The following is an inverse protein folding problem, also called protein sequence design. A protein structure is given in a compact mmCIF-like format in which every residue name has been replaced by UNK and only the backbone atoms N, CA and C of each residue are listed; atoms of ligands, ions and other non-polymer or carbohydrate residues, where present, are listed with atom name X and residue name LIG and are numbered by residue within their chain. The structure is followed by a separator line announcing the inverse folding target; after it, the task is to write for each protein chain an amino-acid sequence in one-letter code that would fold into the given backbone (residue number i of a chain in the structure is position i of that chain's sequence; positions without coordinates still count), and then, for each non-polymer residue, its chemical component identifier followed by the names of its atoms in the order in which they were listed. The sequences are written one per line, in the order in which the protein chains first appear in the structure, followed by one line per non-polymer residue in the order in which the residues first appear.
data_IF_718232241526
#
_entry.id   IF_718232241526
#
_cell.length_a   1.000
_cell.length_b   1.000
_cell.length_c   1.000
_cell.angle_alpha   90.00
_cell.angle_beta   90.00
_cell.angle_gamma   90.00
#
_symmetry.space_group_name_H-M   'P 1'
#
loop_
_entity.id
_entity.type
_entity.pdbx_description
1 polymer ?
#
# COMPACT_ATOMS: atom_id res chain seq x y z
N UNK A 1 -18.16 60.02 1.36
CA UNK A 1 -19.58 60.52 0.08
C UNK A 1 -20.15 59.23 -0.29
N UNK A 2 -21.23 59.05 -0.44
CA UNK A 2 -22.40 57.92 -0.50
C UNK A 2 -22.39 57.69 -2.05
N UNK A 3 -22.55 56.34 -2.89
CA UNK A 3 -23.41 56.30 -3.58
C UNK A 3 -24.14 54.60 -3.51
N UNK A 4 -25.30 54.14 -2.98
CA UNK A 4 -25.81 52.89 -2.89
C UNK A 4 -26.17 52.98 -4.76
N UNK A 5 -26.10 51.67 -5.24
CA UNK A 5 -26.76 51.18 -6.25
C UNK A 5 -27.74 50.14 -5.84
N UNK A 6 -28.74 49.70 -5.33
CA UNK A 6 -29.45 48.77 -5.47
C UNK A 6 -29.89 48.14 -6.78
N UNK A 7 -29.91 46.34 -6.88
CA UNK A 7 -30.41 46.40 -8.36
C UNK A 7 -31.81 45.51 -8.00
N UNK A 8 -32.96 45.66 -8.42
CA UNK A 8 -33.92 45.08 -7.87
C UNK A 8 -34.27 43.77 -8.62
N UNK A 9 -35.07 42.90 -7.81
CA UNK A 9 -35.81 41.92 -8.23
C UNK A 9 -36.64 42.06 -8.82
N UNK A 10 -36.71 41.56 -10.16
CA UNK A 10 -38.65 41.35 -10.90
C UNK A 10 -37.77 39.65 -11.53
N UNK A 11 -38.74 39.27 -11.30
CA UNK A 11 -39.68 37.88 -11.98
C UNK A 11 -39.71 37.66 -13.30
N UNK A 12 -39.43 36.59 -13.42
CA UNK A 12 -39.79 35.67 -14.57
C UNK A 12 -40.78 34.59 -13.94
N UNK A 13 -41.62 34.04 -13.41
CA UNK A 13 -42.17 33.25 -13.73
C UNK A 13 -42.36 32.20 -14.99
N UNK A 14 -41.99 31.30 -15.81
CA UNK A 14 -42.21 30.50 -16.64
C UNK A 14 -42.51 29.03 -16.18
N UNK A 15 -43.25 28.72 -15.38
CA UNK A 15 -43.84 27.04 -15.28
C UNK A 15 -43.61 26.11 -16.75
N UNK A 16 -42.95 25.49 -16.10
CA UNK A 16 -42.76 24.27 -17.10
C UNK A 16 -43.21 23.10 -16.06
N UNK A 17 -44.58 23.08 -16.13
CA UNK A 17 -44.67 21.47 -15.47
C UNK A 17 -43.75 19.77 -16.03
N UNK A 18 -42.95 19.52 -15.46
CA UNK A 18 -42.64 18.15 -15.69
C UNK A 18 -42.38 17.24 -14.85
N UNK A 19 -43.50 16.63 -14.72
CA UNK A 19 -43.81 15.51 -13.56
C UNK A 19 -42.45 14.49 -13.74
N UNK A 20 -41.86 14.08 -12.99
CA UNK A 20 -40.61 13.38 -13.36
C UNK A 20 -39.81 13.22 -11.81
N UNK A 21 -40.50 13.95 -10.66
CA UNK A 21 -39.31 13.83 -9.79
C UNK A 21 -39.57 12.70 -8.69
N UNK A 22 -40.11 11.64 -8.72
CA UNK A 22 -40.28 10.58 -7.70
C UNK A 22 -38.81 9.42 -7.78
N UNK A 23 -38.60 9.53 -8.78
CA UNK A 23 -37.09 8.09 -9.23
C UNK A 23 -35.68 8.94 -8.74
N UNK A 24 -35.72 9.96 -8.49
CA UNK A 24 -34.26 10.52 -8.02
C UNK A 24 -34.57 10.72 -6.85
N UNK A 25 -35.29 10.51 -6.03
CA UNK A 25 -35.51 10.70 -4.27
C UNK A 25 -35.11 8.87 -3.76
N UNK A 26 -35.85 8.25 -4.62
CA UNK A 26 -35.23 6.76 -4.52
C UNK A 26 -34.41 6.04 -4.42
N UNK A 27 -33.64 6.56 -5.95
CA UNK A 27 -32.32 6.33 -5.70
C UNK A 27 -30.93 6.91 -4.81
N UNK A 28 -31.67 8.07 -4.22
CA UNK A 28 -30.90 9.17 -3.04
C UNK A 28 -30.87 8.08 -1.71
N UNK A 29 -32.24 7.68 -1.21
CA UNK A 29 -32.52 6.94 -0.17
C UNK A 29 -31.98 5.64 -0.32
N UNK A 30 -31.77 5.15 -1.67
CA UNK A 30 -31.16 3.86 -1.76
C UNK A 30 -29.66 3.37 -1.43
N UNK A 31 -29.03 4.74 -1.59
CA UNK A 31 -27.37 5.03 -1.50
C UNK A 31 -27.32 4.95 0.36
N UNK A 32 -28.24 6.33 0.55
CA UNK A 32 -28.30 6.31 2.24
C UNK A 32 -28.33 5.10 2.86
N UNK A 33 -29.27 4.83 2.33
CA UNK A 33 -29.49 3.21 2.82
C UNK A 33 -28.44 2.10 3.22
N UNK A 34 -27.52 1.86 1.83
CA UNK A 34 -26.24 1.04 2.04
C UNK A 34 -25.71 1.43 2.46
N UNK A 35 -25.34 3.25 2.94
CA UNK A 35 -24.20 3.46 4.17
C UNK A 35 -24.41 3.20 5.40
N UNK A 36 -25.76 3.18 5.67
CA UNK A 36 -26.31 2.91 6.98
C UNK A 36 -26.11 1.45 7.12
N UNK A 37 -25.98 0.60 6.68
CA UNK A 37 -25.67 -0.81 6.81
C UNK A 37 -24.53 -0.97 6.84
N UNK A 38 -23.73 -0.37 6.70
CA UNK A 38 -22.26 -0.61 6.77
C UNK A 38 -21.36 -0.26 8.07
N UNK A 39 -22.33 0.69 9.38
CA UNK A 39 -21.93 1.12 10.69
C UNK A 39 -22.37 0.00 11.53
N UNK A 40 -23.54 -0.70 10.90
CA UNK A 40 -24.06 -1.60 12.02
C UNK A 40 -23.12 -2.91 12.72
N UNK A 41 -22.01 -2.83 12.53
CA UNK A 41 -20.87 -3.96 13.16
C UNK A 41 -20.02 -3.76 13.74
N UNK A 42 -19.63 -2.70 14.37
CA UNK A 42 -18.66 -3.23 15.73
C UNK A 42 -19.47 -2.49 17.30
N UNK A 43 -19.92 -3.35 17.91
CA UNK A 43 -20.03 -3.34 18.97
C UNK A 43 -20.57 -4.79 19.28
N UNK A 44 -19.29 -5.19 20.24
CA UNK A 44 -19.24 -6.35 21.37
C UNK A 44 -17.71 -7.13 21.74
N UNK A 45 -17.02 -6.46 21.88
CA UNK A 45 -16.05 -6.70 23.19
C UNK A 45 -15.43 -6.01 24.20
N UNK A 46 -15.98 -6.05 25.27
CA UNK A 46 -15.48 -5.18 26.38
C UNK A 46 -16.16 -6.03 27.55
N UNK A 47 -15.09 -6.20 28.34
CA UNK A 47 -14.94 -6.64 29.67
C UNK A 47 -13.85 -7.73 30.04
N UNK A 48 -12.97 -7.71 30.65
CA UNK A 48 -12.51 -8.29 31.71
C UNK A 48 -11.48 -7.65 32.53
N UNK A 49 -11.23 -6.54 33.19
CA UNK A 49 -10.23 -6.06 34.44
C UNK A 49 -10.58 -6.28 35.02
N UNK A 50 -9.77 -7.18 35.18
CA UNK A 50 -9.41 -7.85 36.83
C UNK A 50 -8.51 -7.33 37.52
N UNK A 51 -8.25 -6.40 38.45
CA UNK A 51 -7.15 -5.73 39.05
C UNK A 51 -6.24 -7.24 40.06
N UNK A 52 -5.20 -6.72 39.95
CA UNK A 52 -4.50 -7.63 40.39
C UNK A 52 -2.76 -6.94 40.75
N UNK A 53 -2.94 -6.40 42.04
CA UNK A 53 -1.89 -5.82 42.90
C UNK A 53 -0.65 -5.72 42.23
N UNK A 54 0.17 -4.62 42.40
CA UNK A 54 1.38 -4.23 41.99
C UNK A 54 2.05 -5.16 43.20
N UNK A 55 2.81 -5.94 43.00
CA UNK A 55 4.14 -6.78 43.11
C UNK A 55 4.97 -6.61 42.86
N UNK A 56 6.23 -5.42 42.92
CA UNK A 56 7.31 -4.32 43.07
C UNK A 56 8.54 -5.69 42.90
N UNK A 57 8.38 -6.18 41.71
CA UNK A 57 10.00 -7.29 41.58
C UNK A 57 10.22 -6.25 40.94
N UNK A 58 11.46 -6.29 41.12
CA UNK A 58 13.03 -6.09 40.18
C UNK A 58 12.61 -6.94 39.19
N UNK A 59 12.50 -6.15 37.84
CA UNK A 59 12.93 -7.00 36.87
C UNK A 59 14.08 -7.05 36.62
N UNK A 60 14.81 -8.18 36.86
CA UNK A 60 16.36 -8.69 36.35
C UNK A 60 16.05 -8.41 34.89
N UNK A 61 16.53 -7.92 34.21
CA UNK A 61 16.48 -7.29 32.93
C UNK A 61 17.30 -8.69 32.30
N UNK A 62 16.75 -9.36 31.71
CA UNK A 62 16.98 -10.69 30.80
C UNK A 62 17.93 -10.53 29.97
N UNK A 63 18.79 -11.14 29.24
CA UNK A 63 19.52 -10.83 28.39
C UNK A 63 19.33 -10.42 27.14
N UNK A 64 18.81 -9.77 26.42
CA UNK A 64 17.81 -9.17 25.60
C UNK A 64 18.42 -10.16 23.87
N UNK A 65 19.66 -10.15 24.08
CA UNK A 65 19.99 -11.24 22.74
C UNK A 65 19.84 -12.58 23.20
N UNK A 66 18.85 -13.12 22.73
CA UNK A 66 18.74 -14.47 22.64
C UNK A 66 19.37 -15.51 22.10
N UNK A 67 19.97 -15.23 21.36
CA UNK A 67 21.12 -16.18 20.43
C UNK A 67 22.21 -15.02 19.91
N UNK A 68 23.19 -16.12 19.50
CA UNK A 68 24.62 -15.81 19.17
C UNK A 68 24.83 -14.52 17.75
N UNK A 69 25.07 -13.71 17.72
CA UNK A 69 24.87 -12.65 16.08
C UNK A 69 26.58 -13.48 15.48
N UNK A 70 25.97 -13.86 14.23
CA UNK A 70 27.16 -14.03 13.76
C UNK A 70 27.43 -13.05 13.03
N UNK A 71 28.73 -12.31 12.56
CA UNK A 71 29.33 -11.55 11.49
C UNK A 71 30.51 -11.17 11.28
N UNK A 72 30.17 -10.87 9.91
CA UNK A 72 31.75 -10.92 8.91
C UNK A 72 31.67 -9.61 8.06
N UNK A 73 32.77 -9.18 7.52
CA UNK A 73 33.34 -7.99 6.93
C UNK A 73 34.64 -8.27 6.33
N UNK A 74 34.12 -7.75 4.58
CA UNK A 74 35.48 -8.25 4.09
C UNK A 74 36.84 -7.31 4.61
N UNK A 75 36.60 -5.80 5.01
CA UNK A 75 37.53 -4.75 4.69
C UNK A 75 37.64 -4.80 6.68
N UNK A 76 37.24 -4.02 7.20
CA UNK A 76 37.80 -4.31 8.99
C UNK A 76 36.17 -3.80 9.69
N UNK A 77 36.30 -4.46 10.82
CA UNK A 77 35.89 -4.42 12.27
C UNK A 77 36.37 -3.89 13.15
N UNK A 78 35.78 -2.55 13.99
CA UNK A 78 36.20 -1.92 15.11
C UNK A 78 35.50 -2.48 16.18
N UNK A 79 35.70 -2.78 17.27
CA UNK A 79 34.63 -2.31 18.42
C UNK A 79 35.42 -0.92 19.31
N UNK A 80 34.60 -0.45 19.04
CA UNK A 80 34.87 0.80 19.78
C UNK A 80 34.12 0.74 22.11
N UNK A 81 35.25 0.05 22.47
CA UNK A 81 34.55 0.14 24.06
C UNK A 81 33.77 0.68 24.32
N UNK A 82 34.50 2.32 24.36
CA UNK A 82 33.86 3.44 25.27
C UNK A 82 32.38 4.42 24.66
N UNK A 83 32.14 3.73 23.24
CA UNK A 83 31.17 3.89 23.02
C UNK A 83 30.00 2.63 22.74
N UNK A 84 30.55 1.44 23.23
CA UNK A 84 29.67 0.48 23.02
C UNK A 84 29.26 -0.58 21.66
N UNK A 85 30.16 0.41 20.71
CA UNK A 85 29.71 -0.17 19.44
C UNK A 85 30.94 -1.21 18.37
N UNK A 86 29.95 -1.75 17.79
CA UNK A 86 30.93 -2.45 17.14
C UNK A 86 30.70 -1.74 14.96
N UNK A 87 31.80 -1.02 14.59
CA UNK A 87 31.79 -1.04 12.96
C UNK A 87 32.34 -2.09 12.64
N UNK A 88 31.41 -2.24 11.34
CA UNK A 88 32.24 -3.31 10.37
C UNK A 88 32.11 -2.51 8.75
N UNK A 89 33.02 -2.55 7.93
CA UNK A 89 33.22 -1.47 6.45
C UNK A 89 33.31 -2.74 5.80
N UNK A 90 33.00 -2.47 4.47
CA UNK A 90 32.72 -3.29 3.42
C UNK A 90 32.86 -4.75 3.48
N UNK A 91 31.70 -4.85 2.66
CA UNK A 91 30.98 -6.21 2.78
C UNK A 91 30.46 -6.65 3.91
N UNK A 92 30.07 -5.90 4.92
CA UNK A 92 29.66 -5.93 6.03
C UNK A 92 28.34 -6.66 6.00
N UNK A 93 28.10 -8.22 6.77
CA UNK A 93 27.32 -9.23 7.14
C UNK A 93 27.04 -9.24 8.55
N UNK A 94 26.00 -9.60 8.46
CA UNK A 94 24.78 -9.56 9.81
C UNK A 94 23.63 -10.67 10.18
N UNK A 95 24.42 -12.22 11.01
CA UNK A 95 23.19 -12.62 10.78
C UNK A 95 22.73 -13.25 12.63
N UNK A 96 21.49 -12.72 12.41
CA UNK A 96 20.69 -12.80 14.15
C UNK A 96 19.44 -13.97 14.14
N UNK A 97 19.15 -15.07 14.67
CA UNK A 97 17.58 -15.55 14.05
C UNK A 97 17.85 -15.44 12.65
N UNK A 98 16.38 -15.12 12.33
CA UNK A 98 15.93 -15.01 10.93
C UNK A 98 16.08 -13.87 10.49
N UNK A 99 17.27 -13.09 10.51
CA UNK A 99 17.76 -11.92 10.42
C UNK A 99 18.61 -11.81 9.69
N UNK A 100 18.76 -11.74 8.43
CA UNK A 100 19.67 -11.15 7.25
C UNK A 100 20.22 -9.73 7.05
N UNK A 101 21.34 -9.17 6.88
CA UNK A 101 21.20 -7.79 6.95
C UNK A 101 23.00 -7.91 6.13
N UNK A 102 22.97 -7.49 5.02
CA UNK A 102 24.42 -7.18 4.35
C UNK A 102 24.44 -5.44 3.58
N UNK A 103 25.31 -4.83 4.10
CA UNK A 103 25.48 -3.82 3.21
C UNK A 103 27.13 -3.27 3.33
N UNK A 104 27.39 -2.20 2.51
CA UNK A 104 28.88 -1.79 2.80
C UNK A 104 29.06 -1.32 4.09
N UNK A 105 28.38 -0.12 5.21
CA UNK A 105 28.44 0.08 6.58
C UNK A 105 27.57 -0.88 7.31
N UNK A 106 27.81 -1.47 8.58
CA UNK A 106 27.16 -1.76 9.43
C UNK A 106 27.48 -1.23 10.80
N UNK A 107 26.99 -0.90 11.68
CA UNK A 107 27.32 -0.34 12.96
C UNK A 107 26.39 -0.83 13.84
N UNK A 108 26.49 -1.75 15.03
CA UNK A 108 25.97 -2.52 15.67
C UNK A 108 26.16 -1.58 17.54
N UNK A 109 24.93 -0.99 18.11
CA UNK A 109 25.27 -0.20 19.34
C UNK A 109 24.74 -1.48 20.79
N UNK A 110 25.51 -1.76 20.98
CA UNK A 110 25.13 -2.76 22.14
C UNK A 110 24.65 -2.24 23.25
N UNK A 111 24.11 -1.08 23.50
CA UNK A 111 24.21 0.13 24.78
C UNK A 111 22.67 0.32 24.15
N UNK A 112 21.85 0.29 23.38
CA UNK A 112 20.72 0.72 22.71
C UNK A 112 19.82 -0.78 22.14
N UNK A 113 21.05 -1.67 21.96
CA UNK A 113 20.43 -2.97 21.04
C UNK A 113 20.30 -2.59 19.42
N UNK A 114 20.84 -0.88 18.84
CA UNK A 114 20.23 -1.04 17.73
C UNK A 114 21.41 -1.51 16.45
N UNK A 115 21.05 -1.69 15.45
CA UNK A 115 21.84 -1.71 14.32
C UNK A 115 21.13 -0.94 13.05
N UNK A 116 22.59 -0.36 12.89
CA UNK A 116 22.26 0.45 11.64
C UNK A 116 23.11 0.31 10.23
N UNK A 117 22.63 0.23 9.04
CA UNK A 117 23.41 -0.11 8.11
C UNK A 117 23.00 0.79 6.71
N UNK A 118 24.01 1.50 6.32
CA UNK A 118 24.19 2.06 4.94
C UNK A 118 25.01 1.89 3.82
N UNK A 119 25.05 2.55 2.88
CA UNK A 119 25.68 2.44 1.61
C UNK A 119 27.57 3.19 2.15
N UNK A 120 28.62 2.36 1.23
CA UNK A 120 29.46 3.36 1.54
C UNK A 120 30.18 4.24 0.27
N UNK A 121 31.38 4.69 0.25
CA UNK A 121 31.88 5.83 -0.82
C UNK A 121 32.94 4.99 -1.61
N UNK A 122 32.75 4.89 -2.80
CA UNK A 122 34.10 4.18 -3.32
C UNK A 122 34.83 5.19 -3.84
N UNK A 123 35.91 5.14 -4.41
CA UNK A 123 37.70 5.49 -4.29
C UNK A 123 36.87 6.55 -5.53
N UNK A 124 36.00 6.63 -6.13
CA UNK A 124 35.26 7.86 -7.23
C UNK A 124 34.40 8.27 -6.66
N UNK A 125 33.86 8.33 -5.36
CA UNK A 125 33.04 8.96 -4.36
C UNK A 125 31.10 8.47 -4.33
N UNK A 126 31.19 7.46 -5.68
CA UNK A 126 29.94 7.11 -5.75
C UNK A 126 29.43 6.26 -4.41
N UNK A 127 27.83 6.36 -4.20
CA UNK A 127 27.44 5.42 -3.36
C UNK A 127 26.96 4.05 -3.60
N UNK A 128 28.05 3.08 -2.98
CA UNK A 128 28.03 1.86 -3.77
C UNK A 128 27.59 0.63 -1.97
N UNK A 129 27.31 -0.72 -2.49
CA UNK A 129 27.04 -1.44 -1.43
C UNK A 129 25.70 -1.03 -0.64
N UNK A 130 24.33 -0.97 -1.07
CA UNK A 130 23.33 -1.02 -0.73
C UNK A 130 23.01 -1.96 0.19
N UNK A 131 22.47 -1.59 1.36
CA UNK A 131 21.84 -2.53 2.12
C UNK A 131 20.76 -3.43 2.02
N UNK A 132 21.31 -4.91 2.00
CA UNK A 132 19.59 -5.24 1.87
C UNK A 132 19.63 -6.38 3.29
N UNK A 133 18.79 -6.08 3.91
CA UNK A 133 17.36 -6.79 4.58
C UNK A 133 16.54 -7.94 4.57
N UNK A 134 16.98 -8.96 5.08
CA UNK A 134 15.52 -10.17 4.72
C UNK A 134 15.82 -10.45 5.79
N UNK A 135 14.45 -11.24 6.21
CA UNK A 135 13.74 -11.44 7.22
C UNK A 135 12.88 -12.44 7.25
N UNK A 136 12.77 -13.39 7.48
CA UNK A 136 11.73 -14.87 7.08
C UNK A 136 11.54 -14.69 5.27
N UNK A 137 10.90 -14.65 4.25
CA UNK A 137 11.07 -14.52 3.58
C UNK A 137 10.63 -13.27 2.43
N UNK A 138 10.76 -12.23 3.37
CA UNK A 138 10.42 -10.86 3.10
C UNK A 138 12.00 -10.13 3.00
N UNK A 139 12.08 -9.85 1.60
CA UNK A 139 13.66 -8.85 1.42
C UNK A 139 13.38 -7.25 0.72
N UNK A 140 13.88 -6.95 1.42
CA UNK A 140 13.86 -5.45 1.28
C UNK A 140 15.62 -5.10 1.11
N UNK A 141 15.22 -4.22 0.08
CA UNK A 141 16.82 -2.97 -0.43
C UNK A 141 16.59 -1.89 -0.01
N UNK A 142 17.27 -1.11 0.88
CA UNK A 142 17.05 0.08 1.55
C UNK A 142 18.12 1.17 0.86
N UNK A 143 18.18 2.47 0.96
CA UNK A 143 19.45 2.95 0.97
C UNK A 143 20.07 3.21 2.24
N UNK A 144 19.71 3.17 3.33
CA UNK A 144 19.76 2.91 5.33
C UNK A 144 18.21 2.43 5.44
N UNK A 145 18.78 1.07 6.70
CA UNK A 145 17.84 0.81 8.14
C UNK A 145 18.67 1.05 8.96
N UNK A 146 17.44 1.27 10.21
CA UNK A 146 18.11 1.63 11.53
C UNK A 146 17.21 0.64 12.35
N UNK A 147 17.87 -0.71 13.15
CA UNK A 147 16.64 -1.81 13.17
C UNK A 147 17.07 -2.09 15.38
N UNK A 148 15.89 -1.97 15.97
CA UNK A 148 15.70 -2.54 17.16
C UNK A 148 15.92 -3.75 17.23
N UNK A 149 16.96 -4.42 17.77
CA UNK A 149 16.54 -5.79 18.01
C UNK A 149 15.24 -6.19 19.84
N UNK A 150 15.14 -5.26 20.24
CA UNK A 150 14.29 -5.79 21.69
C UNK A 150 13.17 -5.24 21.53
N UNK A 151 12.67 -4.70 20.37
CA UNK A 151 11.64 -4.11 19.89
C UNK A 151 11.43 -4.55 18.80
N UNK A 152 12.14 -4.74 17.70
CA UNK A 152 11.70 -5.47 16.47
C UNK A 152 11.17 -4.30 15.48
N UNK A 153 11.50 -3.16 15.85
CA UNK A 153 11.25 -1.88 15.12
C UNK A 153 12.13 -1.22 14.42
N UNK A 154 11.90 -0.78 13.35
CA UNK A 154 13.34 -0.45 12.22
C UNK A 154 12.20 0.96 11.71
N UNK A 155 13.14 1.92 11.31
CA UNK A 155 13.10 2.84 10.00
C UNK A 155 14.01 2.48 8.99
N UNK A 156 13.65 2.45 7.79
CA UNK A 156 13.78 2.34 6.20
C UNK A 156 13.75 3.28 5.66
N UNK A 157 14.74 4.00 5.19
CA UNK A 157 15.05 5.18 3.98
C UNK A 157 15.15 4.13 2.68
N UNK A 158 14.36 4.92 1.65
CA UNK A 158 14.01 4.70 0.45
C UNK A 158 13.96 2.80 -0.20
N UNK A 159 13.34 2.21 0.56
CA UNK A 159 13.18 1.08 0.37
C UNK A 159 12.54 0.40 -0.70
N UNK A 160 13.03 -0.39 -1.52
CA UNK A 160 12.44 -0.95 -2.16
C UNK A 160 11.84 -2.62 -1.99
N UNK A 161 10.91 -3.16 -2.63
CA UNK A 161 11.10 -4.47 -2.22
C UNK A 161 9.81 -4.88 -3.45
N UNK A 162 9.37 -6.12 -3.71
CA UNK A 162 8.75 -6.67 -4.75
C UNK A 162 7.50 -7.88 -4.01
N UNK A 163 6.64 -7.55 -4.07
CA UNK A 163 5.39 -8.22 -3.15
C UNK A 163 4.66 -8.75 -4.36
N UNK A 164 4.33 -9.97 -4.53
CA UNK A 164 3.68 -10.85 -5.70
C UNK A 164 3.38 -10.14 -6.88
N UNK A 165 4.38 -9.92 -7.25
CA UNK A 165 4.45 -9.41 -8.78
C UNK A 165 4.21 -7.33 -8.60
N UNK A 166 4.42 -6.59 -8.16
CA UNK A 166 4.28 -5.70 -7.37
C UNK A 166 5.31 -5.03 -6.83
N UNK A 167 5.95 -3.84 -7.56
CA UNK A 167 7.35 -3.39 -7.24
C UNK A 167 6.71 -2.20 -6.00
N UNK A 168 7.16 -2.43 -4.54
CA UNK A 168 7.18 -1.28 -4.06
C UNK A 168 7.89 -0.42 -4.12
N UNK A 169 8.37 0.74 -4.13
CA UNK A 169 9.44 1.90 -3.55
C UNK A 169 8.29 3.18 -2.59
N UNK A 170 9.02 3.07 -1.08
CA UNK A 170 8.54 3.80 -0.25
C UNK A 170 10.00 4.74 0.12
N UNK A 171 9.77 6.16 0.50
CA UNK A 171 10.92 7.40 0.99
C UNK A 171 11.04 7.03 2.14
N UNK A 172 9.93 6.58 2.77
CA UNK A 172 9.96 6.14 4.58
C UNK A 172 9.30 4.83 4.61
N UNK A 173 9.52 3.71 5.55
CA UNK A 173 9.33 2.16 5.83
C UNK A 173 9.33 2.42 7.03
N UNK A 174 8.31 2.36 8.30
CA UNK A 174 8.61 2.38 9.41
C UNK A 174 7.82 0.57 9.98
N UNK A 175 9.17 -0.08 9.85
CA UNK A 175 8.29 -1.64 10.61
C UNK A 175 7.66 -1.24 11.84
N UNK A 176 7.09 -1.78 12.31
CA UNK A 176 6.10 -1.39 14.07
C UNK A 176 6.72 -2.68 14.51
N UNK A 177 6.30 -3.84 14.19
CA UNK A 177 6.38 -4.93 14.29
C UNK A 177 6.65 -6.25 13.35
N UNK A 178 6.64 -7.46 13.83
CA UNK A 178 7.24 -8.88 12.94
C UNK A 178 6.52 -8.95 11.80
N UNK A 179 5.22 -7.76 11.84
CA UNK A 179 4.14 -7.85 10.97
C UNK A 179 3.38 -6.87 10.41
N UNK A 180 3.81 -5.79 10.41
CA UNK A 180 3.56 -4.34 10.28
C UNK A 180 4.18 -3.52 10.01
N UNK A 181 4.41 -2.96 8.82
CA UNK A 181 4.68 -1.94 7.87
C UNK A 181 3.62 -0.38 7.62
N UNK A 182 4.19 0.25 7.88
CA UNK A 182 3.59 1.76 7.46
C UNK A 182 4.69 2.62 6.69
N UNK A 183 4.14 2.51 5.38
CA UNK A 183 4.94 3.16 4.23
C UNK A 183 4.42 4.89 3.91
N UNK A 184 5.56 5.66 3.58
CA UNK A 184 5.15 6.70 3.69
C UNK A 184 5.87 7.29 1.78
N UNK A 185 4.99 8.08 1.41
CA UNK A 185 5.62 8.15 -0.07
C UNK A 185 6.13 6.94 -0.77
N UNK A 186 5.01 6.28 -1.00
CA UNK A 186 5.15 4.83 -1.83
C UNK A 186 4.23 4.77 -3.23
N UNK A 187 5.43 4.44 -4.32
CA UNK A 187 5.13 4.34 -5.53
C UNK A 187 5.10 2.88 -5.45
N UNK A 188 4.16 2.28 -5.95
CA UNK A 188 3.86 0.60 -6.39
C UNK A 188 3.25 0.92 -7.91
N UNK A 189 4.01 -0.25 -8.47
CA UNK A 189 3.85 -0.13 -10.11
C UNK A 189 4.03 -1.79 -10.19
N UNK A 190 3.37 -2.57 -11.40
CA UNK A 190 3.76 -4.07 -11.99
C UNK A 190 4.50 -3.61 -13.14
N UNK A 191 5.41 -2.47 -13.54
CA UNK A 191 5.95 -2.55 -14.72
C UNK A 191 7.58 -3.24 -14.44
N UNK A 192 8.27 -3.43 -15.08
CA UNK A 192 9.90 -4.07 -14.62
C UNK A 192 10.78 -3.16 -14.49
N UNK A 193 10.35 -1.69 -14.70
CA UNK A 193 11.50 -0.71 -14.49
C UNK A 193 10.74 -0.38 -12.87
N UNK A 194 11.62 -0.40 -12.24
CA UNK A 194 11.00 0.23 -10.65
C UNK A 194 11.88 1.62 -10.69
N UNK A 195 13.02 1.99 -11.24
CA UNK A 195 13.63 3.23 -10.89
C UNK A 195 12.58 4.08 -11.82
N UNK A 196 11.64 4.20 -13.18
CA UNK A 196 11.58 5.18 -13.83
C UNK A 196 10.18 4.42 -14.42
N UNK A 197 9.29 3.73 -13.75
CA UNK A 197 8.00 3.13 -14.17
C UNK A 197 7.45 3.96 -14.88
N UNK A 198 6.84 3.14 -16.33
CA UNK A 198 6.06 4.20 -17.02
C UNK A 198 4.72 4.42 -16.31
N UNK A 199 3.86 3.91 -15.36
CA UNK A 199 3.09 3.99 -14.84
C UNK A 199 2.90 3.63 -13.39
N UNK A 200 2.12 4.26 -12.31
CA UNK A 200 2.76 3.85 -10.87
C UNK A 200 1.46 4.67 -9.73
N UNK A 201 0.91 3.92 -9.28
CA UNK A 201 0.08 4.73 -7.87
C UNK A 201 1.23 4.62 -6.91
N UNK A 202 0.61 6.42 -7.09
CA UNK A 202 1.56 7.19 -5.67
C UNK A 202 0.41 6.64 -4.54
N UNK A 203 0.83 6.66 -3.24
CA UNK A 203 0.31 6.63 -2.35
C UNK A 203 0.80 7.24 -1.22
N UNK A 204 0.42 8.26 -1.09
CA UNK A 204 1.08 9.27 0.07
C UNK A 204 1.26 8.25 1.72
N UNK A 205 0.34 7.19 2.09
CA UNK A 205 0.32 6.93 3.37
C UNK A 205 -0.16 5.17 3.31
N UNK A 206 0.73 4.31 3.58
CA UNK A 206 -0.05 3.03 3.90
C UNK A 206 0.35 1.73 5.04
N UNK A 207 -0.46 1.06 4.73
CA UNK A 207 -0.58 -0.27 5.88
C UNK A 207 -0.30 -1.31 5.47
N UNK A 208 1.19 -1.98 5.50
CA UNK A 208 0.91 -2.90 4.66
C UNK A 208 1.56 -4.36 5.77
N UNK A 209 1.01 -5.08 5.37
CA UNK A 209 0.65 -6.64 6.64
C UNK A 209 0.85 -7.80 5.28
N UNK A 210 2.52 -8.24 4.91
CA UNK A 210 2.89 -9.38 4.17
C UNK A 210 2.29 -10.01 4.00
N UNK A 211 1.96 -11.03 3.11
CA UNK A 211 1.36 -12.18 3.16
C UNK A 211 -0.06 -11.96 3.28
N UNK A 212 -0.72 -10.75 3.66
CA UNK A 212 -2.60 -10.48 4.37
C UNK A 212 -2.63 -9.61 3.52
N UNK A 213 -2.66 -8.38 3.47
CA UNK A 213 -3.09 -7.31 2.91
C UNK A 213 -2.23 -5.73 2.83
N UNK A 214 -2.44 -4.79 2.07
CA UNK A 214 -2.26 -3.75 2.01
C UNK A 214 -3.35 -2.61 2.02
N UNK A 215 -2.88 -1.77 3.27
CA UNK A 215 -4.33 -0.66 2.84
C UNK A 215 -3.86 0.50 2.57
N UNK A 216 -4.29 1.40 1.65
CA UNK A 216 -3.62 2.55 1.14
C UNK A 216 -4.70 3.45 1.60
N UNK A 217 -4.04 4.79 1.83
CA UNK A 217 -4.91 6.04 2.26
C UNK A 217 -5.36 6.75 0.69
N UNK A 218 -5.45 8.26 0.68
CA UNK A 218 -5.29 8.98 -0.60
C UNK A 218 -4.05 8.57 -1.71
N UNK A 219 -4.98 8.06 -3.03
CA UNK A 219 -3.84 7.13 -3.69
C UNK A 219 -4.18 8.22 -4.92
N UNK A 220 -2.91 8.06 -6.22
CA UNK A 220 -3.28 9.01 -7.04
C UNK A 220 -2.52 8.25 -8.02
N UNK A 221 -2.82 8.06 -9.53
CA UNK A 221 -2.12 7.08 -10.26
C UNK A 221 -1.66 8.30 -11.46
N UNK A 222 -0.03 7.42 -11.92
CA UNK A 222 0.69 8.66 -12.77
C UNK A 222 1.11 7.65 -13.80
N UNK A 223 1.14 8.46 -15.06
CA UNK A 223 1.29 8.02 -16.36
C UNK A 223 2.81 8.86 -16.77
N UNK A 224 3.94 8.60 -17.09
CA UNK A 224 4.81 9.05 -17.38
C UNK A 224 5.25 10.36 -16.49
N UNK A 225 5.33 10.19 -15.42
CA UNK A 225 4.78 11.17 -14.02
C UNK A 225 4.22 12.55 -14.44
N UNK A 226 3.08 12.10 -14.98
CA UNK A 226 2.06 12.77 -15.23
C UNK A 226 0.75 12.43 -13.76
N UNK A 227 0.28 12.97 -13.23
CA UNK A 227 -0.94 12.91 -12.39
C UNK A 227 -2.30 12.56 -13.11
N UNK A 228 -2.64 11.64 -13.45
CA UNK A 228 -3.99 11.14 -14.07
C UNK A 228 -5.24 12.06 -12.89
N UNK A 229 -6.32 12.45 -13.63
CA UNK A 229 -7.67 12.36 -12.87
C UNK A 229 -7.87 11.37 -11.84
N UNK A 230 -7.20 10.07 -11.92
CA UNK A 230 -7.94 9.07 -11.49
C UNK A 230 -7.38 9.22 -9.88
N UNK A 231 -7.78 9.68 -8.96
CA UNK A 231 -8.03 9.17 -7.52
C UNK A 231 -8.49 8.16 -6.80
N UNK A 232 -7.97 7.71 -5.67
CA UNK A 232 -8.52 7.08 -4.65
C UNK A 232 -8.66 7.71 -3.02
N UNK A 233 -9.73 8.14 -2.87
CA UNK A 233 -9.40 8.09 -1.35
C UNK A 233 -8.90 7.06 -0.46
N UNK A 234 -8.98 5.97 -0.77
CA UNK A 234 -8.46 4.82 0.12
C UNK A 234 -8.39 3.55 -0.72
N UNK A 235 -7.68 2.95 -0.64
CA UNK A 235 -7.77 1.31 -1.21
C UNK A 235 -7.50 0.20 -0.56
N UNK A 236 -7.81 -0.98 -1.12
CA UNK A 236 -7.80 -2.27 -0.10
C UNK A 236 -6.83 -3.32 -0.64
N UNK A 237 -5.86 -3.85 -0.79
CA UNK A 237 -5.19 -4.80 -2.25
C UNK A 237 -4.85 -5.62 -1.24
N UNK A 238 -5.67 -7.08 -0.95
CA UNK A 238 -5.45 -8.58 -0.41
C UNK A 238 -3.64 -8.84 -1.55
N UNK A 239 -2.93 -9.17 -0.07
CA UNK A 239 -1.64 -9.89 -0.35
C UNK A 239 -1.53 -11.27 0.08
N UNK A 240 -3.27 -11.70 -0.83
CA UNK A 240 -2.79 -13.38 -0.37
C UNK A 240 -3.34 -13.99 -1.28
N UNK A 241 -3.23 -15.21 -1.64
CA UNK A 241 -2.72 -16.53 -2.76
C UNK A 241 -4.10 -16.80 -3.23
N UNK A 242 -5.07 -16.43 -2.29
CA UNK A 242 -6.50 -17.13 -1.75
C UNK A 242 -7.47 -15.80 -2.94
N UNK A 243 -8.68 -16.17 -3.48
CA UNK A 243 -9.71 -15.35 -3.79
C UNK A 243 -10.02 -14.47 -2.60
N UNK A 244 -10.06 -12.78 -2.87
CA UNK A 244 -10.19 -12.30 -1.66
C UNK A 244 -10.69 -10.63 -2.54
N UNK A 245 -11.64 -10.13 -1.81
CA UNK A 245 -11.94 -9.00 -2.49
C UNK A 245 -10.93 -8.06 -2.11
N UNK A 246 -10.87 -6.90 -3.60
CA UNK A 246 -9.88 -6.16 -3.44
C UNK A 246 -10.02 -5.21 -4.58
N UNK A 247 -8.87 -4.63 -5.14
CA UNK A 247 -9.02 -3.47 -6.10
C UNK A 247 -8.36 -4.16 -7.37
N UNK A 248 -8.72 -4.13 -8.44
CA UNK A 248 -8.55 -4.30 -9.02
C UNK A 248 -7.58 -3.41 -10.28
N UNK A 249 -6.15 -3.45 -10.76
CA UNK A 249 -5.02 -2.56 -11.23
C UNK A 249 -5.97 -2.61 -12.74
N UNK A 250 -6.06 -1.68 -13.35
CA UNK A 250 -6.35 -1.13 -14.72
C UNK A 250 -5.05 -1.44 -15.53
N UNK A 251 -5.44 -2.13 -16.55
CA UNK A 251 -3.92 -2.42 -17.60
C UNK A 251 -3.76 -1.21 -18.68
N UNK A 252 -2.74 -0.74 -18.51
CA UNK A 252 -2.78 0.76 -19.44
C UNK A 252 -2.08 -0.25 -20.60
N UNK A 253 -2.43 0.75 -21.30
CA UNK A 253 -1.99 0.59 -23.34
C UNK A 253 -2.62 1.43 -24.09
N UNK A 254 -1.86 1.32 -25.65
CA UNK A 254 -2.06 2.28 -26.03
C UNK A 254 -2.77 1.82 -27.58
N UNK A 255 -3.89 2.20 -28.24
CA UNK A 255 -4.82 1.20 -29.12
C UNK A 255 -4.38 2.34 -30.23
N UNK A 256 -4.08 1.92 -31.56
CA UNK A 256 -3.86 2.95 -32.60
C UNK A 256 -5.20 3.91 -32.97
N UNK A 257 -6.31 3.35 -32.83
CA UNK A 257 -7.70 3.86 -33.19
C UNK A 257 -8.44 4.90 -31.74
N UNK A 258 -7.66 4.60 -30.82
CA UNK A 258 -8.88 5.27 -29.87
C UNK A 258 -7.57 5.81 -28.86
N UNK A 259 -6.31 5.89 -28.78
CA UNK A 259 -5.17 6.19 -28.49
C UNK A 259 -4.90 5.39 -26.92
N UNK A 260 -4.65 6.29 -25.44
CA UNK A 260 -4.16 5.24 -24.69
C UNK A 260 -5.63 5.10 -24.17
N UNK A 261 -5.89 3.96 -22.94
CA UNK A 261 -6.38 2.88 -22.35
C UNK A 261 -5.93 2.71 -21.53
N UNK A 262 -7.30 2.62 -20.00
CA UNK A 262 -7.07 2.11 -19.16
C UNK A 262 -8.59 1.02 -19.10
N UNK A 263 -8.32 -0.18 -18.98
CA UNK A 263 -8.84 -1.24 -19.20
C UNK A 263 -8.95 -1.92 -17.99
N UNK A 264 -10.09 -2.96 -17.61
CA UNK A 264 -9.97 -3.94 -16.79
C UNK A 264 -9.84 -3.13 -15.29
N UNK A 265 -10.08 -1.77 -15.03
CA UNK A 265 -9.74 -1.58 -13.82
C UNK A 265 -11.25 -1.23 -12.53
N UNK A 266 -10.93 -1.71 -11.74
CA UNK A 266 -12.29 -2.01 -10.88
C UNK A 266 -12.18 -2.60 -9.57
N UNK A 267 -13.05 -3.29 -9.04
CA UNK A 267 -13.60 -3.75 -7.63
C UNK A 267 -13.99 -5.57 -7.86
N UNK A 268 -13.48 -6.41 -7.13
CA UNK A 268 -13.50 -7.68 -6.97
C UNK A 268 -14.27 -7.81 -5.86
N UNK A 269 -14.90 -8.36 -5.79
CA UNK A 269 -16.23 -8.80 -4.79
C UNK A 269 -15.89 -10.44 -4.14
N UNK A 270 -15.61 -10.95 -3.16
CA UNK A 270 -15.66 -12.33 -2.89
C UNK A 270 -16.85 -12.25 -1.49
N UNK A 271 -18.40 -12.70 -2.56
CA UNK A 271 -19.80 -12.99 -1.88
C UNK A 271 -19.64 -14.07 -0.78
N UNK A 272 -18.72 -15.19 -1.31
CA UNK A 272 -18.93 -16.47 -0.49
C UNK A 272 -17.99 -17.48 -0.62
N UNK A 273 -17.65 -18.79 -0.84
CA UNK A 273 -16.68 -19.51 -1.60
C UNK A 273 -17.66 -20.04 -2.80
N UNK A 274 -19.18 -20.03 -3.14
CA UNK A 274 -19.24 -20.12 -4.52
C UNK A 274 -19.77 -19.13 -5.56
N UNK A 275 -19.36 -17.86 -5.36
CA UNK A 275 -20.27 -16.89 -5.65
C UNK A 275 -19.21 -15.77 -5.83
N UNK A 276 -18.54 -15.19 -6.62
CA UNK A 276 -17.54 -14.19 -7.03
C UNK A 276 -18.37 -12.58 -8.09
N UNK A 277 -18.34 -11.38 -7.70
CA UNK A 277 -18.62 -10.46 -8.58
C UNK A 277 -17.43 -9.69 -8.58
N UNK A 278 -17.56 -9.30 -9.89
CA UNK A 278 -16.56 -8.57 -10.59
C UNK A 278 -17.01 -7.24 -11.75
N UNK A 279 -16.33 -5.80 -10.10
CA UNK A 279 -16.93 -4.56 -11.37
C UNK A 279 -16.07 -4.19 -12.50
N UNK A 280 -15.96 -4.15 -13.34
CA UNK A 280 -14.64 -3.66 -14.34
C UNK A 280 -15.07 -2.47 -15.01
N UNK A 281 -14.21 -1.40 -15.06
CA UNK A 281 -14.54 -0.15 -15.88
C UNK A 281 -12.85 -0.05 -16.85
N UNK A 282 -13.62 0.15 -18.58
CA UNK A 282 -12.90 1.05 -19.36
C UNK A 282 -12.89 2.10 -19.61
N UNK A 283 -11.43 2.96 -19.80
CA UNK A 283 -11.77 4.70 -20.39
C UNK A 283 -10.63 4.82 -21.30
N UNK A 284 -10.69 5.43 -22.77
CA UNK A 284 -9.69 5.52 -23.61
C UNK A 284 -9.87 6.87 -23.95
N UNK A 285 -8.35 7.39 -24.32
CA UNK A 285 -8.51 9.10 -24.14
C UNK A 285 -9.20 9.62 -25.48
N UNK A 286 -9.74 8.81 -26.35
CA UNK A 286 -10.96 9.40 -27.36
C UNK A 286 -11.93 9.78 -26.60
N UNK A 287 -12.31 9.52 -25.39
CA UNK A 287 -13.63 9.90 -25.00
C UNK A 287 -14.81 8.01 -25.08
N UNK A 288 -14.43 6.88 -25.55
CA UNK A 288 -14.66 5.77 -25.19
C UNK A 288 -14.61 5.70 -23.87
N UNK A 289 -15.85 4.86 -23.07
CA UNK A 289 -15.81 4.08 -22.43
C UNK A 289 -16.68 2.65 -22.29
N UNK A 290 -16.13 2.04 -20.82
CA UNK A 290 -17.26 0.65 -20.95
C UNK A 290 -17.27 0.53 -19.16
N UNK A 291 -18.45 0.02 -18.96
CA UNK A 291 -18.26 -0.96 -17.75
C UNK A 291 -19.18 -2.21 -18.06
N UNK A 292 -18.69 -2.85 -17.09
CA UNK A 292 -18.62 -4.57 -17.33
C UNK A 292 -19.04 -5.00 -15.84
N UNK A 293 -19.46 -6.04 -15.73
CA UNK A 293 -19.93 -6.85 -13.93
C UNK A 293 -20.01 -8.10 -14.63
N UNK A 294 -19.20 -8.35 -13.92
CA UNK A 294 -19.41 -10.35 -14.00
C UNK A 294 -19.13 -11.11 -12.64
N UNK A 295 -19.81 -12.38 -12.92
CA UNK A 295 -20.62 -12.90 -12.22
C UNK A 295 -19.95 -14.41 -12.08
N UNK A 296 -19.47 -15.20 -11.29
CA UNK A 296 -19.09 -16.39 -11.48
C UNK A 296 -20.28 -16.82 -10.00
N UNK A 297 -20.70 -18.08 -10.31
CA UNK A 297 -21.25 -19.07 -9.24
C UNK A 297 -20.81 -20.33 -10.04
N UNK A 298 -20.34 -21.11 -8.53
CA UNK A 298 -19.50 -22.45 -9.04
C UNK A 298 -19.92 -23.37 -7.26
N UNK A 299 -21.18 -24.28 -7.50
CA UNK A 299 -21.07 -25.05 -6.76
C UNK A 299 -20.86 -26.75 -6.91
N UNK A 300 -19.83 -26.68 -6.50
CA UNK A 300 -19.06 -28.07 -6.46
C UNK A 300 -20.27 -29.43 -6.80
N UNK A 301 -20.53 -30.36 -7.81
CA UNK A 301 -21.41 -31.36 -8.00
C UNK A 301 -22.99 -31.06 -8.25
N UNK A 302 -23.44 -29.58 -8.26
CA UNK A 302 -24.49 -28.90 -8.74
C UNK A 302 -24.53 -27.80 -9.50
N UNK A 303 -23.98 -26.94 -9.67
CA UNK A 303 -24.02 -26.29 -10.62
C UNK A 303 -22.75 -25.30 -11.24
N UNK A 304 -22.64 -24.66 -12.24
CA UNK A 304 -21.71 -24.07 -12.40
C UNK A 304 -22.63 -22.84 -13.57
N UNK A 305 -21.92 -21.49 -13.30
CA UNK A 305 -22.33 -20.68 -14.49
C UNK A 305 -21.70 -19.47 -14.20
N UNK A 306 -21.75 -18.63 -15.46
CA UNK A 306 -21.24 -17.03 -15.22
C UNK A 306 -22.19 -16.25 -15.75
N UNK A 307 -22.65 -14.79 -15.28
CA UNK A 307 -23.66 -14.01 -15.51
C UNK A 307 -22.13 -12.69 -16.10
N UNK A 308 -22.75 -11.97 -16.96
CA UNK A 308 -21.89 -11.18 -17.92
C UNK A 308 -22.98 -9.87 -17.88
N UNK A 309 -22.51 -8.88 -18.03
CA UNK A 309 -22.97 -7.47 -18.09
C UNK A 309 -22.24 -6.47 -18.68
N UNK A 310 -22.52 -6.28 -19.65
CA UNK A 310 -21.46 -4.95 -20.21
C UNK A 310 -22.26 -4.05 -20.85
N UNK A 311 -21.89 -2.81 -20.89
CA UNK A 311 -22.25 -1.53 -21.32
C UNK A 311 -20.80 -0.57 -22.09
N UNK A 312 -20.86 -0.29 -23.13
CA UNK A 312 -19.91 0.12 -23.99
C UNK A 312 -20.53 1.36 -24.45
N UNK A 313 -19.97 2.68 -24.82
CA UNK A 313 -19.84 3.60 -25.51
C UNK A 313 -18.64 4.00 -26.15
N UNK A 314 -18.99 3.77 -27.46
CA UNK A 314 -17.39 3.88 -28.23
C UNK A 314 -17.75 5.26 -29.42
N UNK A 315 -16.77 5.84 -29.68
CA UNK A 315 -16.43 6.48 -30.06
C UNK A 315 -15.07 5.99 -31.89
N UNK A 316 -16.03 5.99 -32.37
CA UNK A 316 -15.33 5.03 -33.44
C UNK A 316 -14.20 6.84 -33.92
N UNK A 317 -13.10 6.87 -33.97
CA UNK A 317 -12.23 7.93 -34.97
C UNK A 317 -12.53 8.35 -36.36
N UNK A 318 -12.78 9.24 -36.83
CA UNK A 318 -13.44 9.10 -38.60
C UNK A 318 -11.77 9.36 -39.09
#
# INVERSE_FOLDING_TARGET
MCIFGAFNLMSLSKVIHYSGTSHKWHICCLMFLFCALAIAQETAVDEAVKDSIVQDSVAVKEPVLLDKIKRHADGYMIVNRKENKLYMYDGAELYYQDIELKSGIIVLDYTTNEVSAGRIKDTLGNLVQPPAFKQGGDEVFPDSIRFNFDTKKAIIWNSRSEQQGMNVKATTTKKQNDSVYYLRNAKITTSKDVDDPEYYIRVRTAKFVPKRKMISGLSNLYIADVPTPLFLPFAYFPMTQNRATGFLFPTIGENFNRGYFLQNGGYYFVVNDNLDVATLGDYYTNGSYGFRVESNYNKRYRYRGNFSFRYESLINGE
#
